data_IF_584493344452
#
_entry.id   IF_584493344452
#
_cell.length_a   1.000
_cell.length_b   1.000
_cell.length_c   1.000
_cell.angle_alpha   90.00
_cell.angle_beta   90.00
_cell.angle_gamma   90.00
#
_symmetry.space_group_name_H-M   'P 1'
#
loop_
_entity.id
_entity.type
_entity.pdbx_description
1 polymer ?
#
# COMPACT_ATOMS: atom_id res chain seq x y z
N UNK A 1 -23.23 -10.38 46.94
CA UNK A 1 -23.56 -11.40 48.13
C UNK A 1 -24.80 -11.95 46.99
N UNK A 2 -24.32 -13.10 46.74
CA UNK A 2 -24.84 -14.19 45.78
C UNK A 2 -26.60 -14.30 46.84
N UNK A 3 -27.79 -14.91 46.26
CA UNK A 3 -27.31 -16.18 45.67
C UNK A 3 -28.47 -16.78 44.62
N UNK A 4 -27.57 -17.99 43.83
CA UNK A 4 -28.50 -19.06 43.34
C UNK A 4 -29.93 -19.39 42.58
N UNK A 5 -29.82 -19.89 41.96
CA UNK A 5 -30.28 -21.53 41.54
C UNK A 5 -29.75 -22.14 39.92
N UNK A 6 -29.77 -23.25 39.96
CA UNK A 6 -30.03 -23.98 38.51
C UNK A 6 -30.93 -25.06 38.53
N UNK A 7 -30.84 -24.81 36.70
CA UNK A 7 -31.72 -26.10 36.56
C UNK A 7 -31.26 -26.80 35.26
N UNK A 8 -30.61 -27.82 35.38
CA UNK A 8 -30.39 -29.12 34.11
C UNK A 8 -31.42 -30.23 33.99
N UNK A 9 -31.88 -30.44 32.86
CA UNK A 9 -32.85 -31.31 32.70
C UNK A 9 -32.71 -31.82 31.66
N UNK A 10 -32.10 -33.25 31.48
CA UNK A 10 -31.84 -34.73 30.69
C UNK A 10 -33.18 -35.15 30.40
N UNK A 11 -33.77 -36.16 29.13
CA UNK A 11 -34.07 -36.67 29.43
C UNK A 11 -34.11 -37.27 28.40
N UNK A 12 -33.84 -38.82 28.13
CA UNK A 12 -33.13 -40.07 27.42
C UNK A 12 -35.06 -40.62 26.74
N UNK A 13 -34.85 -41.34 25.41
CA UNK A 13 -34.94 -43.14 25.43
C UNK A 13 -34.29 -43.44 24.32
N UNK A 14 -33.06 -43.94 24.13
CA UNK A 14 -32.89 -45.34 24.04
C UNK A 14 -33.34 -46.03 22.61
N UNK A 15 -32.46 -47.15 22.10
CA UNK A 15 -32.90 -47.77 20.99
C UNK A 15 -31.63 -48.83 20.78
N UNK A 16 -31.33 -49.78 21.40
CA UNK A 16 -30.45 -50.87 21.33
C UNK A 16 -30.20 -51.49 20.54
N UNK A 17 -28.20 -52.30 20.19
CA UNK A 17 -28.54 -53.45 20.03
C UNK A 17 -26.88 -53.64 19.45
N UNK A 18 -26.26 -54.46 20.04
CA UNK A 18 -25.18 -55.13 20.32
C UNK A 18 -23.73 -55.20 19.13
N UNK A 19 -22.87 -55.66 18.66
CA UNK A 19 -21.28 -56.05 19.40
C UNK A 19 -21.11 -57.27 18.98
N UNK A 20 -19.22 -56.87 18.85
CA UNK A 20 -18.30 -58.00 17.83
C UNK A 20 -18.63 -58.43 16.51
N UNK A 21 -17.69 -59.10 15.70
CA UNK A 21 -16.14 -59.25 15.80
C UNK A 21 -15.58 -59.10 14.37
N UNK A 22 -14.05 -58.64 14.48
CA UNK A 22 -13.43 -59.63 13.54
C UNK A 22 -13.34 -59.03 11.96
N UNK A 23 -12.06 -58.64 11.40
CA UNK A 23 -11.33 -58.96 10.43
C UNK A 23 -11.14 -59.83 9.65
N UNK A 24 -11.42 -59.79 8.60
CA UNK A 24 -11.07 -60.24 6.71
C UNK A 24 -11.07 -59.25 5.70
N UNK A 25 -9.66 -58.77 5.16
CA UNK A 25 -8.36 -59.47 3.96
C UNK A 25 -8.69 -58.79 2.47
N UNK A 26 -8.07 -58.03 2.08
CA UNK A 26 -7.39 -57.67 1.22
C UNK A 26 -7.72 -58.78 -0.07
N UNK A 27 -8.08 -57.94 -1.04
CA UNK A 27 -7.69 -58.20 -2.37
C UNK A 27 -8.42 -57.29 -3.91
N UNK A 28 -7.93 -56.77 -4.67
CA UNK A 28 -8.19 -56.11 -5.56
C UNK A 28 -7.09 -56.36 -6.44
N UNK A 29 -7.39 -57.30 -7.60
CA UNK A 29 -6.32 -57.37 -8.63
C UNK A 29 -6.00 -56.84 -9.59
N UNK A 30 -4.95 -56.07 -9.84
CA UNK A 30 -4.27 -55.97 -11.54
C UNK A 30 -4.52 -56.97 -12.36
N UNK A 31 -4.89 -56.41 -13.50
CA UNK A 31 -4.31 -57.67 -14.92
C UNK A 31 -6.07 -56.92 -15.67
N UNK A 32 -6.25 -55.60 -16.36
CA UNK A 32 -6.47 -55.44 -17.65
C UNK A 32 -5.99 -54.36 -18.79
N UNK A 33 -4.32 -54.76 -18.59
CA UNK A 33 -3.58 -53.57 -19.79
C UNK A 33 -3.35 -54.78 -21.15
N UNK A 34 -3.60 -54.01 -22.07
CA UNK A 34 -3.27 -55.03 -23.60
C UNK A 34 -4.81 -55.21 -23.93
N UNK A 35 -5.57 -54.34 -24.99
CA UNK A 35 -6.48 -54.49 -26.38
C UNK A 35 -7.04 -53.76 -26.26
N UNK A 36 -6.96 -52.20 -27.07
CA UNK A 36 -6.63 -52.18 -28.35
C UNK A 36 -5.91 -50.48 -28.57
N UNK A 37 -4.78 -50.95 -29.16
CA UNK A 37 -4.00 -50.33 -30.20
C UNK A 37 -4.80 -50.45 -31.38
N UNK A 38 -3.94 -49.14 -32.16
CA UNK A 38 -4.35 -49.19 -33.64
C UNK A 38 -6.05 -48.54 -34.23
N UNK A 39 -5.99 -47.74 -35.03
CA UNK A 39 -7.38 -46.94 -35.32
C UNK A 39 -7.88 -45.72 -33.91
N UNK A 40 -7.61 -44.74 -33.83
CA UNK A 40 -7.79 -43.48 -34.98
C UNK A 40 -6.85 -42.90 -35.07
N UNK A 41 -5.74 -41.91 -35.89
CA UNK A 41 -4.57 -41.24 -36.23
C UNK A 41 -5.75 -40.47 -36.85
N UNK A 42 -6.41 -39.01 -36.48
CA UNK A 42 -6.22 -38.04 -38.00
C UNK A 42 -7.65 -36.76 -36.75
N UNK A 43 -6.62 -35.53 -36.48
CA UNK A 43 -7.59 -34.32 -36.62
C UNK A 43 -7.87 -34.22 -35.10
N UNK A 44 -7.10 -33.13 -34.32
CA UNK A 44 -7.27 -31.77 -34.64
C UNK A 44 -5.95 -31.19 -34.07
N UNK A 45 -5.03 -30.26 -34.85
CA UNK A 45 -4.31 -29.65 -34.64
C UNK A 45 -4.53 -27.86 -34.00
N UNK A 46 -3.64 -28.19 -33.04
CA UNK A 46 -3.14 -26.86 -32.07
C UNK A 46 -3.25 -26.45 -30.86
N UNK A 47 -2.52 -27.12 -30.23
CA UNK A 47 -1.64 -26.12 -29.12
C UNK A 47 -0.48 -26.30 -29.11
N UNK A 48 0.94 -25.68 -29.44
CA UNK A 48 1.77 -25.97 -29.26
C UNK A 48 2.41 -25.67 -27.98
N UNK A 49 3.49 -26.04 -27.64
CA UNK A 49 4.37 -26.55 -26.34
C UNK A 49 4.56 -24.91 -25.98
N UNK A 50 4.90 -25.35 -24.25
CA UNK A 50 6.14 -24.42 -23.70
C UNK A 50 6.34 -25.19 -22.37
N UNK A 51 7.29 -25.97 -23.25
CA UNK A 51 8.24 -27.25 -22.14
C UNK A 51 9.26 -26.27 -21.17
N UNK A 52 8.73 -26.66 -19.94
CA UNK A 52 9.79 -25.56 -19.22
C UNK A 52 11.42 -26.58 -18.47
N UNK A 53 12.09 -26.40 -19.52
CA UNK A 53 13.57 -26.87 -18.76
C UNK A 53 14.83 -26.26 -19.99
N UNK A 54 15.23 -25.38 -19.90
CA UNK A 54 16.52 -24.77 -20.06
C UNK A 54 16.75 -23.00 -19.98
N UNK A 55 17.22 -22.58 -19.06
CA UNK A 55 17.70 -21.26 -19.09
C UNK A 55 19.43 -21.36 -18.68
N UNK A 56 20.08 -21.23 -19.88
CA UNK A 56 21.30 -21.29 -19.72
C UNK A 56 21.69 -19.80 -19.50
N UNK A 57 22.46 -19.91 -18.38
CA UNK A 57 23.32 -18.70 -17.77
C UNK A 57 23.96 -18.24 -19.08
N UNK A 58 23.41 -16.66 -19.39
CA UNK A 58 23.89 -15.51 -19.78
C UNK A 58 24.67 -14.26 -18.78
N UNK A 59 25.61 -14.65 -18.45
CA UNK A 59 26.75 -13.52 -17.87
C UNK A 59 26.96 -12.57 -18.19
N UNK A 60 26.36 -11.27 -17.60
CA UNK A 60 26.19 -9.66 -17.84
C UNK A 60 24.87 -9.21 -18.67
N UNK A 61 24.30 -9.02 -17.14
CA UNK A 61 22.75 -8.10 -17.39
C UNK A 61 22.53 -7.23 -16.08
N UNK A 62 22.73 -5.73 -16.61
CA UNK A 62 22.18 -4.78 -15.51
C UNK A 62 21.54 -5.13 -14.78
N UNK A 63 21.79 -4.60 -13.03
CA UNK A 63 20.74 -4.67 -12.21
C UNK A 63 19.48 -3.42 -12.22
N UNK A 64 18.30 -3.57 -12.49
CA UNK A 64 17.37 -3.15 -13.24
C UNK A 64 17.04 -2.68 -11.17
N UNK A 65 17.19 -1.60 -11.37
CA UNK A 65 16.55 -0.72 -10.34
C UNK A 65 17.36 -0.74 -8.74
N UNK A 66 18.39 0.13 -8.37
CA UNK A 66 18.30 0.39 -7.06
C UNK A 66 17.71 1.88 -7.01
N UNK A 67 16.71 1.38 -6.51
CA UNK A 67 15.53 2.48 -5.85
C UNK A 67 15.98 2.75 -4.90
N UNK A 68 16.04 4.29 -4.83
CA UNK A 68 16.54 4.65 -3.15
C UNK A 68 14.95 4.17 -2.33
N UNK A 69 15.55 3.62 -1.17
CA UNK A 69 14.42 3.28 -0.27
C UNK A 69 14.71 3.92 0.81
N UNK A 70 13.61 4.41 1.62
CA UNK A 70 13.18 5.51 2.67
C UNK A 70 12.37 5.10 3.71
N UNK A 71 12.91 5.33 4.76
CA UNK A 71 12.24 4.37 6.15
C UNK A 71 11.02 5.63 6.74
N UNK A 72 9.96 5.08 6.59
CA UNK A 72 8.79 5.34 7.75
C UNK A 72 9.26 6.21 8.99
N UNK A 73 8.82 7.09 9.15
CA UNK A 73 9.02 7.82 10.08
C UNK A 73 7.55 8.47 10.78
N UNK A 74 7.17 8.27 12.07
CA UNK A 74 6.03 8.56 12.66
C UNK A 74 5.80 9.90 13.10
N UNK A 75 5.07 10.23 13.32
CA UNK A 75 4.35 11.76 14.26
C UNK A 75 4.49 11.60 14.93
N UNK A 76 4.83 11.28 16.45
CA UNK A 76 4.45 10.79 17.81
C UNK A 76 3.29 12.13 18.79
N UNK A 77 4.26 13.28 18.26
CA UNK A 77 3.35 14.36 18.72
C UNK A 77 2.71 15.06 18.13
N UNK A 78 1.64 14.07 16.84
CA UNK A 78 0.17 14.03 16.31
C UNK A 78 -0.67 13.97 16.85
N UNK A 79 -0.72 13.19 18.00
CA UNK A 79 -1.36 12.31 19.08
C UNK A 79 -2.07 13.73 19.75
N UNK A 80 -1.32 14.53 20.43
CA UNK A 80 -1.30 15.77 21.46
C UNK A 80 -2.44 16.44 20.55
N UNK A 81 -2.02 16.78 19.03
CA UNK A 81 -3.58 17.16 18.34
C UNK A 81 -4.32 17.36 17.92
N UNK A 82 -5.16 15.19 18.24
CA UNK A 82 -6.05 14.51 17.76
C UNK A 82 -5.52 14.44 16.15
N UNK A 83 -4.77 14.94 15.74
CA UNK A 83 -3.67 14.12 14.36
C UNK A 83 -3.95 12.60 14.33
N UNK A 84 -4.93 11.51 14.09
CA UNK A 84 -4.53 9.99 13.80
C UNK A 84 -5.26 10.00 12.77
N UNK A 85 -4.88 8.62 12.22
CA UNK A 85 -5.50 7.91 11.33
C UNK A 85 -6.55 6.83 11.71
N UNK A 86 -7.07 6.54 10.75
CA UNK A 86 -8.53 5.96 11.11
C UNK A 86 -8.98 5.23 11.80
N UNK A 87 -7.83 4.55 12.50
CA UNK A 87 -7.66 3.34 13.57
C UNK A 87 -7.33 4.44 15.02
N UNK A 88 -6.91 5.55 15.07
CA UNK A 88 -6.05 5.98 16.31
C UNK A 88 -4.89 5.71 15.98
N UNK A 89 -4.12 5.71 15.66
CA UNK A 89 -2.75 5.62 15.44
C UNK A 89 -2.17 6.86 15.13
N UNK A 90 -0.90 6.91 15.26
CA UNK A 90 -0.24 8.35 14.69
C UNK A 90 -0.04 8.74 13.56
N UNK A 91 0.20 9.35 12.41
CA UNK A 91 0.39 9.56 11.01
C UNK A 91 1.75 9.27 10.76
N UNK A 92 2.93 9.25 9.55
CA UNK A 92 3.87 9.38 9.60
C UNK A 92 4.11 9.49 7.97
N UNK A 93 5.61 9.93 7.73
CA UNK A 93 5.85 10.52 6.38
C UNK A 93 7.02 9.78 6.08
N UNK A 94 7.82 9.85 4.79
CA UNK A 94 9.05 9.33 3.87
C UNK A 94 9.70 10.53 3.90
N UNK A 95 10.93 10.46 4.49
CA UNK A 95 11.91 12.05 3.95
C UNK A 95 13.18 11.35 3.39
N UNK A 96 13.75 12.21 2.11
CA UNK A 96 15.12 12.11 1.79
C UNK A 96 15.68 13.21 2.09
N UNK A 97 16.51 13.86 2.47
CA UNK A 97 16.90 15.16 2.54
C UNK A 97 17.83 15.33 0.87
N UNK A 98 17.64 16.60 1.38
CA UNK A 98 18.49 17.23 0.00
C UNK A 98 19.87 17.70 -0.19
N UNK A 99 20.16 17.70 -1.37
CA UNK A 99 21.89 18.21 -1.59
C UNK A 99 22.33 19.52 -2.16
N UNK A 100 23.59 19.70 -1.97
CA UNK A 100 24.23 20.69 -2.73
C UNK A 100 22.84 22.43 -3.09
N UNK A 101 22.36 22.57 -3.88
CA UNK A 101 21.64 24.07 -4.22
C UNK A 101 20.64 23.47 -4.08
N UNK A 102 19.94 22.01 -4.02
CA UNK A 102 18.53 21.97 -3.42
C UNK A 102 18.30 21.59 -2.11
N UNK A 103 19.04 21.27 -1.49
CA UNK A 103 19.32 21.29 0.11
C UNK A 103 18.29 21.87 0.53
N UNK A 104 17.70 23.79 0.31
CA UNK A 104 16.97 24.12 1.27
C UNK A 104 15.77 24.23 0.23
N UNK A 105 15.46 23.51 -0.92
CA UNK A 105 14.15 23.57 -1.59
C UNK A 105 13.26 21.80 -0.93
N UNK A 106 11.82 21.93 -1.25
CA UNK A 106 11.23 21.32 -0.98
C UNK A 106 10.02 20.45 -2.02
N UNK A 107 10.00 19.11 -1.90
CA UNK A 107 9.23 18.51 -2.71
C UNK A 107 8.42 17.68 -1.78
N UNK A 108 6.43 18.39 -1.59
CA UNK A 108 5.99 16.76 -0.88
C UNK A 108 4.93 16.57 -1.81
N UNK A 109 4.67 15.01 -1.37
CA UNK A 109 4.03 14.29 -2.44
C UNK A 109 2.88 13.85 -1.09
N UNK A 110 1.67 13.96 -1.69
CA UNK A 110 0.64 13.76 -0.77
C UNK A 110 0.45 12.14 -1.29
N UNK A 111 0.65 10.73 -0.41
CA UNK A 111 0.42 9.93 -0.91
C UNK A 111 -1.44 9.69 -1.34
N UNK A 112 -1.81 9.33 -2.13
CA UNK A 112 -2.88 8.84 -2.87
C UNK A 112 -3.61 7.72 -2.24
N UNK A 113 -4.68 6.97 -2.52
CA UNK A 113 -5.43 5.84 -2.24
C UNK A 113 -6.76 5.67 -2.14
N UNK A 114 -7.84 6.97 -2.87
CA UNK A 114 -9.20 7.08 -2.87
C UNK A 114 -9.70 7.14 -1.54
N UNK A 115 -10.85 6.94 -0.78
CA UNK A 115 -11.93 7.32 0.30
C UNK A 115 -12.79 6.23 0.53
N UNK A 116 -13.18 6.06 1.66
CA UNK A 116 -13.81 5.45 2.35
C UNK A 116 -15.53 6.20 2.42
N UNK A 117 -16.74 5.58 1.96
CA UNK A 117 -18.12 6.51 1.79
C UNK A 117 -19.24 5.91 2.64
N UNK A 118 -18.73 5.35 3.69
CA UNK A 118 -19.75 4.88 4.49
C UNK A 118 -18.79 4.20 5.59
N UNK A 119 -19.65 3.62 7.00
CA UNK A 119 -18.85 3.55 8.30
C UNK A 119 -18.56 1.79 7.90
N UNK A 120 -19.27 0.86 7.09
CA UNK A 120 -19.34 -0.04 6.66
C UNK A 120 -17.40 -0.23 6.34
N UNK A 121 -17.42 0.56 5.07
CA UNK A 121 -16.06 0.67 4.07
C UNK A 121 -15.05 1.15 4.94
N UNK A 122 -15.23 2.23 6.13
CA UNK A 122 -13.91 3.19 6.84
C UNK A 122 -13.88 1.64 7.85
N UNK A 123 -14.85 1.12 8.65
CA UNK A 123 -14.35 -0.07 9.59
C UNK A 123 -12.88 -1.06 8.57
N UNK A 124 -13.25 -1.71 7.31
CA UNK A 124 -12.80 -2.22 6.94
C UNK A 124 -11.29 -2.09 6.27
N UNK A 125 -11.59 -0.26 6.24
CA UNK A 125 -10.05 0.28 5.63
C UNK A 125 -9.00 0.35 7.05
N UNK A 126 -9.39 0.97 7.96
CA UNK A 126 -8.92 1.16 9.17
C UNK A 126 -7.49 0.20 9.62
N UNK A 127 -8.02 -1.16 8.57
CA UNK A 127 -7.50 -2.64 8.90
C UNK A 127 -6.33 -2.84 7.89
N UNK A 128 -6.11 -1.32 7.19
CA UNK A 128 -4.96 -1.22 6.09
C UNK A 128 -4.25 -0.15 6.18
N UNK A 129 -3.35 -0.25 5.51
CA UNK A 129 -2.07 1.02 4.70
C UNK A 129 -2.49 2.15 5.05
N UNK A 130 -3.72 2.52 4.31
CA UNK A 130 -4.23 3.34 4.43
C UNK A 130 -5.71 4.03 5.54
N UNK A 131 -5.16 3.21 6.42
CA UNK A 131 -6.12 4.00 7.73
C UNK A 131 -5.69 3.64 9.05
N UNK A 132 -4.33 2.79 8.73
CA UNK A 132 -3.32 2.92 9.94
C UNK A 132 -2.29 2.81 9.98
N UNK A 133 -1.38 3.32 10.34
CA UNK A 133 0.03 3.56 10.58
C UNK A 133 0.77 1.99 10.95
N UNK A 134 0.45 1.08 11.62
CA UNK A 134 0.06 0.09 12.01
C UNK A 134 0.88 -1.02 10.36
N UNK A 135 -0.13 -1.08 9.61
CA UNK A 135 -0.24 -1.35 8.31
C UNK A 135 1.19 -0.85 7.39
N UNK A 136 1.37 0.45 7.39
CA UNK A 136 2.32 1.07 6.79
C UNK A 136 3.37 0.62 5.99
N UNK A 137 3.78 0.52 4.85
CA UNK A 137 5.12 -0.05 4.50
C UNK A 137 6.24 0.68 5.22
N UNK A 138 7.07 -0.09 6.19
CA UNK A 138 8.48 0.83 6.54
C UNK A 138 9.38 1.47 5.97
N UNK A 139 9.43 0.60 4.77
CA UNK A 139 10.47 1.57 3.66
C UNK A 139 9.65 1.56 2.17
N UNK A 140 9.97 2.62 1.83
CA UNK A 140 9.22 2.87 0.42
C UNK A 140 10.04 3.18 -0.50
N UNK A 141 10.45 2.30 -1.67
CA UNK A 141 11.18 3.09 -2.68
C UNK A 141 10.96 4.59 -3.17
N UNK A 142 11.54 5.49 -3.65
CA UNK A 142 11.19 6.75 -4.00
C UNK A 142 11.72 6.80 -5.34
N UNK A 143 10.40 6.71 -6.50
CA UNK A 143 10.58 6.81 -7.90
C UNK A 143 10.13 7.69 -8.77
N UNK A 144 10.33 8.29 -9.92
CA UNK A 144 9.82 9.00 -10.74
C UNK A 144 10.54 10.48 -10.10
N UNK A 145 9.15 11.47 -9.96
CA UNK A 145 8.78 12.52 -9.12
C UNK A 145 9.86 12.65 -7.30
N UNK A 146 9.77 11.84 -6.88
CA UNK A 146 10.84 11.35 -5.67
C UNK A 146 11.75 10.83 -6.09
N UNK A 147 12.12 10.58 -7.45
CA UNK A 147 13.66 9.82 -7.09
C UNK A 147 14.98 10.71 -6.76
N UNK A 148 16.02 10.33 -6.78
CA UNK A 148 17.38 10.98 -6.56
C UNK A 148 18.21 10.79 -7.69
N UNK A 149 17.64 10.92 -8.91
CA UNK A 149 18.02 10.43 -9.80
C UNK A 149 18.08 11.64 -11.43
N UNK A 150 18.39 11.86 -11.28
CA UNK A 150 18.43 13.28 -12.51
C UNK A 150 17.72 12.58 -14.00
N UNK A 151 17.82 11.36 -14.00
CA UNK A 151 17.33 10.95 -15.43
C UNK A 151 15.91 10.50 -15.47
N UNK A 152 15.42 10.05 -14.21
CA UNK A 152 14.17 10.32 -13.95
C UNK A 152 13.70 11.41 -12.89
N UNK A 153 14.46 12.37 -13.15
CA UNK A 153 13.74 13.53 -11.80
C UNK A 153 14.34 14.74 -12.14
N UNK A 154 14.56 15.34 -13.12
CA UNK A 154 15.59 16.22 -13.66
C UNK A 154 15.38 17.23 -12.81
N UNK A 155 13.82 17.99 -12.30
CA UNK A 155 14.25 19.13 -11.71
C UNK A 155 14.21 19.17 -10.83
N UNK A 156 13.93 18.37 -9.08
CA UNK A 156 13.72 17.90 -8.00
C UNK A 156 14.65 16.70 -7.15
N UNK A 157 15.79 16.25 -8.31
CA UNK A 157 16.26 15.18 -7.54
C UNK A 157 17.04 15.42 -6.39
N UNK A 158 17.56 16.90 -6.45
CA UNK A 158 18.66 17.15 -5.28
C UNK A 158 18.27 18.06 -3.88
N UNK A 159 16.21 17.90 -4.81
CA UNK A 159 15.15 18.64 -3.07
C UNK A 159 15.44 18.02 -1.80
N UNK A 160 14.66 18.07 -0.84
CA UNK A 160 14.30 17.57 0.36
C UNK A 160 13.23 17.00 -0.21
N UNK A 161 13.05 16.11 -0.50
CA UNK A 161 11.53 15.03 -1.13
C UNK A 161 10.61 14.27 0.13
N UNK A 162 9.54 14.22 -0.03
CA UNK A 162 8.90 13.97 1.19
C UNK A 162 7.77 13.49 0.54
N UNK A 163 7.16 12.03 1.01
CA UNK A 163 6.12 11.29 1.14
C UNK A 163 5.32 11.33 2.59
N UNK A 164 4.16 12.51 2.60
CA UNK A 164 3.14 11.83 3.84
C UNK A 164 2.55 10.79 3.07
N UNK A 165 1.95 10.47 4.60
CA UNK A 165 1.47 9.25 4.11
C UNK A 165 -0.20 9.19 4.72
N UNK A 166 -0.88 8.71 3.78
CA UNK A 166 -2.39 9.14 3.76
C UNK A 166 -3.25 7.68 4.62
N UNK A 167 -3.61 8.21 5.28
CA UNK A 167 -4.44 7.17 6.46
C UNK A 167 -5.46 7.46 6.94
N UNK A 168 -6.66 8.87 6.34
CA UNK A 168 -7.59 9.39 7.22
C UNK A 168 -8.91 9.28 6.71
N UNK A 169 -8.67 8.38 5.28
CA UNK A 169 -9.91 7.97 4.46
C UNK A 169 -10.58 8.94 3.62
N UNK A 170 -10.49 10.13 4.35
CA UNK A 170 -11.07 12.02 3.29
C UNK A 170 -9.99 12.73 2.71
N UNK A 171 -8.99 12.31 2.10
CA UNK A 171 -8.34 12.92 0.97
C UNK A 171 -7.78 14.27 2.11
N UNK A 172 -7.19 13.79 3.22
CA UNK A 172 -6.17 15.19 4.24
C UNK A 172 -7.70 16.14 4.38
N UNK A 173 -9.10 16.06 4.43
CA UNK A 173 -9.74 17.09 4.49
C UNK A 173 -11.43 16.32 5.49
N UNK A 174 -11.09 15.72 5.99
CA UNK A 174 -12.01 14.69 7.29
C UNK A 174 -11.68 15.68 8.54
N UNK A 175 -12.73 15.89 9.17
CA UNK A 175 -12.74 16.36 10.58
C UNK A 175 -14.02 15.84 11.49
N UNK A 176 -13.77 14.66 11.76
CA UNK A 176 -14.52 14.03 12.52
C UNK A 176 -14.62 13.25 12.81
N UNK A 177 -15.52 12.45 13.77
CA UNK A 177 -15.04 10.29 13.89
C UNK A 177 -16.95 9.94 14.21
N UNK A 178 -16.48 8.66 14.61
CA UNK A 178 -18.15 7.53 14.68
C UNK A 178 -17.61 6.97 16.21
N UNK A 179 -17.55 7.01 17.05
CA UNK A 179 -17.26 6.70 18.63
C UNK A 179 -17.87 5.29 18.68
N UNK A 180 -18.42 4.69 17.87
CA UNK A 180 -19.55 3.81 18.21
C UNK A 180 -18.61 2.60 17.16
N UNK A 181 -18.07 3.05 16.21
CA UNK A 181 -17.21 2.42 15.33
C UNK A 181 -15.98 2.35 15.26
N UNK A 182 -15.42 3.23 16.74
CA UNK A 182 -14.18 3.65 16.37
C UNK A 182 -13.50 4.04 15.46
N UNK A 183 -13.78 4.75 14.30
CA UNK A 183 -13.00 5.32 13.07
C UNK A 183 -13.06 7.06 13.91
N UNK A 184 -11.62 7.57 13.17
CA UNK A 184 -11.18 8.54 13.70
C UNK A 184 -10.99 9.63 12.10
N UNK A 185 -11.86 10.46 11.41
CA UNK A 185 -11.54 11.44 10.27
C UNK A 185 -10.64 12.53 10.51
N UNK A 186 -9.61 12.58 10.65
CA UNK A 186 -8.76 13.88 11.21
C UNK A 186 -7.56 14.14 10.02
N UNK A 187 -8.00 14.00 8.99
CA UNK A 187 -7.41 14.54 7.35
C UNK A 187 -6.65 15.74 8.01
N UNK A 188 -7.73 16.71 8.29
CA UNK A 188 -6.95 18.15 8.39
C UNK A 188 -6.00 18.44 9.52
N UNK A 189 -6.47 17.25 10.27
CA UNK A 189 -5.44 17.67 11.61
C UNK A 189 -4.01 16.92 11.31
N UNK A 190 -4.00 15.84 10.39
CA UNK A 190 -3.36 14.91 10.01
C UNK A 190 -2.07 15.99 9.19
N UNK A 191 -2.89 16.68 8.19
CA UNK A 191 -2.39 17.76 7.31
C UNK A 191 -1.24 18.59 8.03
N UNK A 192 -1.98 19.09 8.82
CA UNK A 192 -1.59 20.33 9.74
C UNK A 192 -0.35 19.27 10.48
N UNK A 193 -0.32 18.11 11.50
CA UNK A 193 0.49 18.41 11.94
C UNK A 193 1.95 17.52 10.88
N UNK A 194 1.55 17.16 10.11
CA UNK A 194 2.97 16.95 8.99
C UNK A 194 3.47 18.26 8.58
N UNK A 195 2.61 19.54 8.33
CA UNK A 195 3.30 20.43 7.92
C UNK A 195 3.74 21.15 8.99
N UNK A 196 3.88 21.12 10.54
CA UNK A 196 4.68 21.76 11.00
C UNK A 196 5.44 21.04 11.99
N UNK A 197 5.70 19.39 11.57
CA UNK A 197 6.56 18.48 11.63
C UNK A 197 7.98 18.62 10.57
N UNK A 198 7.28 19.10 9.36
CA UNK A 198 8.22 19.43 8.40
C UNK A 198 8.94 20.72 8.10
N UNK A 199 7.89 21.69 8.83
CA UNK A 199 8.36 23.19 9.01
C UNK A 199 9.32 22.83 10.22
N UNK A 200 9.79 22.09 11.01
CA UNK A 200 10.76 22.31 12.42
C UNK A 200 11.79 21.68 11.96
N UNK A 201 11.50 20.58 10.20
CA UNK A 201 12.56 19.63 10.13
C UNK A 201 13.46 20.89 8.88
N UNK A 202 13.11 22.05 9.06
CA UNK A 202 13.59 23.01 8.13
C UNK A 202 13.38 23.52 7.56
N UNK A 203 11.76 22.80 6.61
CA UNK A 203 11.27 23.76 5.36
C UNK A 203 10.41 24.81 5.92
N UNK A 204 10.67 25.42 6.95
CA UNK A 204 10.00 27.12 7.97
C UNK A 204 11.38 28.26 6.74
N UNK A 205 12.82 27.23 6.55
CA UNK A 205 13.93 28.13 5.95
C UNK A 205 13.82 28.03 4.41
N UNK A 206 12.67 26.99 3.78
CA UNK A 206 13.30 26.94 2.38
C UNK A 206 12.82 28.14 1.53
N UNK A 207 13.79 27.74 0.40
CA UNK A 207 14.13 29.06 -0.79
C UNK A 207 12.75 28.83 -1.86
N UNK A 208 12.47 27.57 -1.73
CA UNK A 208 11.52 27.09 -2.64
C UNK A 208 10.31 25.77 -2.35
N UNK A 209 9.40 26.07 -2.10
CA UNK A 209 8.76 24.87 -1.98
C UNK A 209 7.13 24.81 -2.80
N UNK A 210 6.79 23.65 -3.16
CA UNK A 210 5.71 23.72 -3.95
C UNK A 210 4.56 24.59 -3.89
N UNK A 211 4.18 24.45 -2.81
CA UNK A 211 3.14 25.43 -2.39
C UNK A 211 3.35 26.84 -2.63
N UNK A 212 4.81 27.43 -2.53
CA UNK A 212 4.87 28.73 -2.66
C UNK A 212 5.32 28.93 -4.33
N UNK A 213 5.78 28.15 -4.97
CA UNK A 213 5.79 27.99 -6.25
C UNK A 213 3.96 28.05 -6.73
N UNK A 214 3.06 27.29 -6.55
CA UNK A 214 1.83 27.76 -7.16
C UNK A 214 1.18 28.50 -6.43
N UNK A 215 1.62 28.85 -5.48
CA UNK A 215 0.94 30.48 -5.16
C UNK A 215 1.57 31.48 -6.37
N UNK A 216 2.30 31.46 -6.24
CA UNK A 216 3.94 32.36 -7.20
C UNK A 216 2.85 32.25 -8.64
N UNK A 217 2.42 30.99 -9.34
CA UNK A 217 1.84 30.62 -10.54
C UNK A 217 0.17 30.92 -10.55
N UNK A 218 -0.22 30.90 -9.44
CA UNK A 218 -1.70 31.18 -10.01
C UNK A 218 -2.27 32.94 -9.42
N UNK A 219 -1.06 33.69 -8.73
CA UNK A 219 -0.89 34.75 -8.58
C UNK A 219 -0.01 35.50 -9.20
N UNK A 220 0.22 35.36 -10.26
CA UNK A 220 1.57 35.21 -11.73
C UNK A 220 2.74 36.20 -11.09
N UNK A 221 2.96 36.09 -9.65
CA UNK A 221 4.17 36.49 -8.99
C UNK A 221 5.75 35.83 -9.58
N UNK A 222 5.87 35.05 -10.68
CA UNK A 222 6.90 34.40 -10.91
C UNK A 222 6.71 33.83 -12.89
N UNK A 223 7.77 33.47 -13.45
CA UNK A 223 7.44 33.36 -14.45
C UNK A 223 7.54 31.63 -14.16
N UNK A 224 6.31 31.12 -14.96
CA UNK A 224 5.92 29.38 -14.97
C UNK A 224 7.08 28.99 -15.75
N UNK A 225 8.27 28.31 -15.71
CA UNK A 225 8.56 27.49 -16.31
C UNK A 225 8.13 26.07 -16.87
N UNK A 226 6.84 26.20 -17.79
CA UNK A 226 6.40 25.17 -18.30
C UNK A 226 7.62 23.77 -18.75
N UNK A 227 7.31 22.72 -17.65
CA UNK A 227 7.85 21.45 -18.40
C UNK A 227 7.29 20.78 -18.99
N UNK A 228 6.17 21.02 -19.44
CA UNK A 228 5.52 20.81 -20.82
C UNK A 228 5.69 21.29 -21.68
N UNK A 229 6.33 20.64 -23.09
CA UNK A 229 6.30 21.50 -24.48
C UNK A 229 4.59 22.08 -24.78
N UNK A 230 5.21 23.15 -26.02
CA UNK A 230 3.69 23.21 -26.25
C UNK A 230 2.99 22.16 -27.15
N UNK A 231 1.54 21.87 -26.95
CA UNK A 231 1.30 20.79 -27.67
C UNK A 231 1.14 21.03 -29.32
N UNK A 232 1.27 20.36 -30.05
CA UNK A 232 1.33 18.52 -29.83
C UNK A 232 2.80 18.62 -29.21
N UNK A 233 2.97 18.28 -28.00
CA UNK A 233 4.42 17.08 -27.77
C UNK A 233 3.74 15.94 -27.77
N UNK A 234 4.54 15.05 -29.00
CA UNK A 234 4.96 13.74 -29.53
C UNK A 234 6.18 14.43 -30.13
N UNK A 235 7.47 13.29 -29.44
CA UNK A 235 8.23 12.89 -29.81
C UNK A 235 8.28 11.62 -29.32
N UNK A 236 7.62 10.43 -29.19
CA UNK A 236 7.58 9.15 -28.82
C UNK A 236 7.95 8.83 -27.51
N UNK A 237 6.75 8.54 -26.77
CA UNK A 237 6.64 7.19 -25.92
C UNK A 237 7.60 6.29 -26.92
N UNK A 238 8.96 5.41 -25.75
CA UNK A 238 9.33 4.53 -26.86
C UNK A 238 8.10 3.38 -27.57
#
# INVERSE_FOLDING_TARGET
MLPFVFVLGLFERVGEVTGEEAMELLRVPLVVVFVVGCFWVRWVSGFEAWNVSEFSSVDGGVSPNDSLMVNLTLIPSAAAKGAVCLDGTVPGYHIHRGSGSGANNWLIQLEGGGWCNNIRTCVSRKTTRHGSSNYMEKILPFTGILSDKPDENPDFYSWNRVNLRYCDGASFTGEGQNEAAKLYFRGQRIWQAGMEELMSLGMRNAKQGIAKSVGDWYFERSEVKAIDCPYPCDKTCP
#
